data_IF_100417203999
#
_entry.id   IF_100417203999
#
_cell.length_a   1.000
_cell.length_b   1.000
_cell.length_c   1.000
_cell.angle_alpha   90.00
_cell.angle_beta   90.00
_cell.angle_gamma   90.00
#
_symmetry.space_group_name_H-M   'P 1'
#
loop_
_entity.id
_entity.type
_entity.pdbx_description
1 polymer ?
#
# COMPACT_ATOMS: atom_id res chain seq x y z
N UNK A 1 12.62 6.80 -18.54
CA UNK A 1 12.70 7.21 -19.85
C UNK A 1 14.47 7.42 -19.40
N UNK A 2 15.86 6.42 -20.24
CA UNK A 2 16.69 6.63 -19.85
C UNK A 2 17.17 7.47 -21.19
N UNK A 3 16.54 7.84 -21.70
CA UNK A 3 16.62 8.90 -23.39
C UNK A 3 16.68 10.72 -22.46
N UNK A 4 16.01 11.45 -21.33
CA UNK A 4 15.88 11.98 -20.95
C UNK A 4 17.20 12.78 -20.06
N UNK A 5 18.10 11.96 -19.98
CA UNK A 5 19.31 12.33 -19.40
C UNK A 5 20.75 12.22 -20.21
N UNK A 6 21.08 13.42 -20.61
CA UNK A 6 22.42 13.70 -20.96
C UNK A 6 23.42 12.90 -20.40
N UNK A 7 24.79 12.16 -21.02
CA UNK A 7 26.13 11.67 -20.64
C UNK A 7 26.74 11.96 -19.23
N UNK A 8 25.94 13.43 -18.70
CA UNK A 8 26.31 14.19 -17.47
C UNK A 8 25.43 13.73 -16.55
N UNK A 9 24.68 13.62 -16.73
CA UNK A 9 23.29 13.19 -15.73
C UNK A 9 22.56 14.50 -15.81
N UNK A 10 22.88 15.54 -16.82
CA UNK A 10 21.71 16.65 -16.48
C UNK A 10 20.66 16.23 -17.24
N UNK A 11 19.44 16.57 -16.87
CA UNK A 11 18.32 16.43 -17.47
C UNK A 11 18.11 17.13 -19.33
N UNK A 12 18.27 16.74 -20.17
CA UNK A 12 18.05 17.72 -21.49
C UNK A 12 16.86 17.75 -21.53
N UNK A 13 15.93 18.98 -20.92
CA UNK A 13 15.00 19.34 -21.52
C UNK A 13 14.40 19.54 -23.17
N UNK A 14 13.65 18.50 -23.80
CA UNK A 14 13.58 17.76 -24.53
C UNK A 14 12.95 19.24 -25.22
N UNK A 15 13.02 20.30 -26.46
CA UNK A 15 12.47 20.66 -27.07
C UNK A 15 11.88 20.25 -27.97
N UNK A 16 11.21 19.45 -28.34
CA UNK A 16 10.09 18.69 -29.12
C UNK A 16 9.72 19.68 -30.21
N UNK A 17 10.25 19.83 -31.90
CA UNK A 17 9.51 20.57 -32.90
C UNK A 17 8.34 20.27 -33.25
N UNK A 18 7.86 19.26 -32.95
CA UNK A 18 6.41 18.96 -33.01
C UNK A 18 5.70 18.31 -31.29
N UNK A 19 4.62 18.48 -30.99
CA UNK A 19 3.99 17.90 -29.88
C UNK A 19 3.60 16.30 -30.37
N UNK A 20 4.16 15.31 -29.80
CA UNK A 20 4.53 14.34 -30.25
C UNK A 20 2.99 13.51 -30.13
N UNK A 21 2.28 13.69 -29.81
CA UNK A 21 0.57 13.57 -29.67
C UNK A 21 -0.36 14.90 -30.39
N UNK A 22 -1.10 14.20 -31.26
CA UNK A 22 -2.23 15.37 -31.93
C UNK A 22 -3.04 15.71 -31.14
N UNK A 23 -3.36 14.79 -29.89
CA UNK A 23 -4.48 15.41 -29.03
C UNK A 23 -4.91 14.24 -27.85
N UNK A 24 -5.42 14.69 -27.35
CA UNK A 24 -5.18 13.83 -25.88
C UNK A 24 -5.85 11.97 -26.22
N UNK A 25 -6.67 12.01 -27.44
CA UNK A 25 -6.62 10.20 -27.58
C UNK A 25 -5.47 9.98 -28.25
N UNK A 26 -4.93 10.29 -28.94
CA UNK A 26 -3.85 10.07 -29.88
C UNK A 26 -2.83 9.62 -28.77
N UNK A 27 -2.47 10.08 -27.58
CA UNK A 27 -1.74 10.44 -26.42
C UNK A 27 -2.06 8.92 -25.32
N UNK A 28 -3.37 8.74 -25.13
CA UNK A 28 -3.60 8.00 -24.52
C UNK A 28 -3.77 6.46 -25.39
N UNK A 29 -4.31 6.33 -26.52
CA UNK A 29 -3.98 5.43 -27.52
C UNK A 29 -2.31 5.19 -27.49
N UNK A 30 -1.23 5.92 -27.75
CA UNK A 30 0.01 5.54 -27.83
C UNK A 30 0.61 4.55 -26.32
N UNK A 31 -0.05 6.03 -25.43
CA UNK A 31 0.55 5.47 -23.81
C UNK A 31 -0.04 3.81 -23.43
N UNK A 32 -1.21 3.62 -23.92
CA UNK A 32 -1.49 1.82 -23.75
C UNK A 32 -1.01 1.24 -24.34
N UNK A 33 -0.79 1.93 -25.77
CA UNK A 33 0.14 1.30 -26.35
C UNK A 33 1.93 0.39 -26.20
N UNK A 34 1.86 1.22 -25.41
CA UNK A 34 3.29 1.08 -25.31
C UNK A 34 3.24 0.50 -23.97
N UNK A 35 2.20 0.00 -22.81
CA UNK A 35 1.85 -0.69 -22.04
C UNK A 35 2.02 -1.83 -22.33
N UNK A 36 1.21 -2.15 -23.44
CA UNK A 36 0.97 -3.60 -24.00
C UNK A 36 2.46 -4.07 -24.89
N UNK A 37 3.00 -3.08 -25.17
CA UNK A 37 4.40 -3.61 -25.10
C UNK A 37 5.26 -4.26 -24.42
N UNK A 38 5.09 -2.91 -22.97
CA UNK A 38 6.03 -3.69 -21.88
C UNK A 38 5.62 -4.86 -21.18
N UNK A 39 4.19 -5.32 -21.01
CA UNK A 39 3.34 -6.73 -20.93
C UNK A 39 4.11 -7.62 -21.76
N UNK A 40 4.33 -7.39 -23.11
CA UNK A 40 4.66 -8.63 -23.96
C UNK A 40 5.77 -8.59 -23.78
N UNK A 41 7.20 -7.58 -23.75
CA UNK A 41 8.08 -8.11 -23.48
C UNK A 41 8.76 -8.87 -21.85
N UNK A 42 7.88 -8.69 -20.89
CA UNK A 42 7.97 -9.27 -19.75
C UNK A 42 7.62 -10.35 -19.81
N UNK A 43 6.06 -10.88 -20.58
CA UNK A 43 5.83 -12.15 -21.17
C UNK A 43 6.68 -12.78 -21.66
N UNK A 44 7.47 -12.54 -22.59
CA UNK A 44 8.61 -13.18 -23.35
C UNK A 44 9.66 -13.22 -23.08
N UNK A 45 10.23 -11.92 -21.72
CA UNK A 45 11.22 -12.50 -20.99
C UNK A 45 10.83 -13.37 -20.25
N UNK A 46 10.28 -13.77 -19.54
CA UNK A 46 10.37 -14.76 -19.16
C UNK A 46 9.90 -16.36 -19.29
N UNK A 47 9.26 -16.18 -20.54
CA UNK A 47 9.13 -17.48 -21.45
C UNK A 47 10.97 -17.87 -21.64
N UNK A 48 11.69 -17.15 -22.19
CA UNK A 48 12.78 -17.40 -22.54
C UNK A 48 13.81 -17.99 -21.26
N UNK A 49 13.56 -17.36 -20.16
CA UNK A 49 13.91 -18.24 -18.79
C UNK A 49 13.52 -19.77 -18.39
N UNK A 50 11.91 -19.56 -18.54
CA UNK A 50 11.08 -20.67 -17.97
C UNK A 50 10.41 -21.45 -19.23
N UNK A 51 11.06 -21.92 -20.50
CA UNK A 51 10.38 -22.63 -21.16
C UNK A 51 10.38 -24.50 -20.84
N UNK A 52 9.89 -25.02 -21.32
CA UNK A 52 9.98 -26.62 -21.50
C UNK A 52 11.33 -27.17 -21.92
N UNK A 53 11.56 -28.17 -21.10
CA UNK A 53 13.48 -28.64 -21.81
C UNK A 53 13.96 -27.91 -20.74
N UNK A 54 13.96 -26.28 -20.15
CA UNK A 54 14.89 -25.78 -19.40
C UNK A 54 15.06 -26.18 -18.11
N UNK A 55 16.31 -26.54 -17.11
CA UNK A 55 16.47 -27.45 -16.26
C UNK A 55 16.96 -26.15 -15.34
N UNK A 56 16.99 -25.86 -14.19
CA UNK A 56 17.26 -25.20 -13.30
C UNK A 56 17.76 -25.80 -11.85
N UNK A 57 18.94 -25.61 -11.57
CA UNK A 57 18.78 -26.17 -10.09
C UNK A 57 18.41 -25.77 -8.83
N UNK A 58 17.86 -26.62 -8.18
CA UNK A 58 17.15 -26.65 -7.02
C UNK A 58 17.94 -27.31 -5.72
N UNK A 59 17.78 -26.41 -4.43
CA UNK A 59 17.66 -27.10 -3.67
C UNK A 59 16.23 -27.10 -2.80
N UNK A 60 16.19 -28.33 -1.60
CA UNK A 60 14.76 -28.80 -1.20
C UNK A 60 15.13 -28.46 0.41
N UNK A 61 14.57 -27.64 0.61
CA UNK A 61 14.12 -27.28 2.03
C UNK A 61 13.25 -27.38 2.77
N UNK A 62 13.05 -28.31 3.60
CA UNK A 62 11.46 -28.95 4.97
C UNK A 62 10.80 -27.82 5.67
N UNK A 63 10.14 -26.84 5.79
CA UNK A 63 9.46 -26.07 6.84
C UNK A 63 9.07 -26.70 7.29
N UNK A 64 8.11 -27.38 7.48
CA UNK A 64 6.59 -27.77 8.17
C UNK A 64 6.91 -29.57 7.78
N UNK A 65 7.12 -30.57 8.48
CA UNK A 65 7.30 -31.48 8.33
C UNK A 65 5.94 -32.35 8.91
N UNK A 66 5.35 -31.54 9.21
CA UNK A 66 3.87 -32.38 9.17
C UNK A 66 2.83 -31.86 7.85
N UNK A 67 3.12 -30.81 7.22
CA UNK A 67 2.35 -30.33 6.42
C UNK A 67 2.95 -31.03 5.08
N UNK A 68 3.96 -31.40 4.92
CA UNK A 68 4.56 -31.44 3.86
C UNK A 68 5.12 -30.61 2.97
N UNK A 69 5.44 -29.32 3.92
CA UNK A 69 5.48 -27.74 3.11
C UNK A 69 6.87 -27.46 2.99
N UNK A 70 7.23 -27.26 1.16
CA UNK A 70 8.62 -27.19 1.43
C UNK A 70 9.34 -26.02 0.39
N UNK A 71 10.22 -25.46 0.38
CA UNK A 71 11.05 -24.17 0.25
C UNK A 71 12.28 -24.98 -1.14
N UNK A 72 11.60 -24.16 -1.87
CA UNK A 72 12.44 -24.87 -3.41
C UNK A 72 13.34 -23.56 -3.78
N UNK A 73 14.23 -23.55 -3.16
CA UNK A 73 15.82 -22.50 -4.14
C UNK A 73 15.87 -22.57 -5.12
N UNK A 74 15.87 -21.70 -5.96
CA UNK A 74 16.36 -22.22 -7.88
C UNK A 74 17.54 -21.09 -7.97
N UNK A 75 17.90 -22.05 -8.67
CA UNK A 75 18.91 -21.11 -9.35
C UNK A 75 18.89 -20.94 -10.36
N UNK A 76 18.69 -20.09 -11.14
CA UNK A 76 18.37 -20.13 -12.59
C UNK A 76 19.07 -20.16 -13.75
N UNK A 77 18.96 -21.04 -14.06
CA UNK A 77 20.09 -21.26 -15.57
C UNK A 77 19.67 -20.70 -17.18
N UNK A 78 20.21 -19.56 -16.61
CA UNK A 78 19.97 -18.16 -17.99
C UNK A 78 20.75 -16.57 -17.83
N UNK A 79 21.55 -16.30 -18.70
CA UNK A 79 22.29 -15.12 -19.13
C UNK A 79 21.20 -13.90 -18.20
N UNK A 80 20.02 -14.14 -18.19
CA UNK A 80 19.24 -12.68 -17.57
C UNK A 80 18.36 -13.63 -16.42
N UNK A 81 18.35 -12.97 -15.11
CA UNK A 81 17.38 -13.54 -14.24
C UNK A 81 16.98 -13.01 -13.54
N UNK A 82 15.72 -12.48 -14.54
CA UNK A 82 14.73 -11.91 -13.66
C UNK A 82 14.12 -12.04 -11.93
N UNK A 83 13.83 -11.71 -11.40
CA UNK A 83 12.61 -11.97 -10.14
C UNK A 83 11.56 -11.87 -10.39
N UNK A 84 10.99 -13.07 -10.31
CA UNK A 84 9.73 -13.31 -10.54
C UNK A 84 8.65 -12.17 -9.63
N UNK A 85 7.71 -11.34 -10.07
CA UNK A 85 6.68 -10.50 -9.88
C UNK A 85 5.82 -11.35 -8.61
N UNK A 86 5.69 -10.28 -7.53
CA UNK A 86 5.18 -10.62 -6.29
C UNK A 86 4.19 -11.50 -6.50
N UNK A 87 3.59 -12.46 -5.65
CA UNK A 87 2.37 -13.09 -5.98
C UNK A 87 2.30 -14.14 -7.09
N UNK A 88 3.39 -14.00 -7.81
CA UNK A 88 3.67 -15.22 -9.21
C UNK A 88 3.51 -16.70 -8.65
N UNK A 89 2.94 -17.55 -9.38
CA UNK A 89 2.63 -18.88 -9.55
C UNK A 89 3.53 -19.58 -10.71
N UNK A 90 4.15 -20.63 -9.83
CA UNK A 90 4.56 -21.66 -10.82
C UNK A 90 4.03 -23.47 -10.87
N UNK A 91 4.60 -23.95 -11.98
CA UNK A 91 4.26 -25.34 -11.87
C UNK A 91 5.74 -25.66 -11.94
N UNK A 92 6.07 -26.87 -11.36
CA UNK A 92 7.00 -26.95 -11.44
C UNK A 92 7.23 -29.04 -11.92
N UNK A 93 8.10 -29.64 -12.41
CA UNK A 93 8.67 -30.77 -12.17
C UNK A 93 9.68 -31.16 -11.94
N UNK A 94 10.17 -32.28 -11.44
CA UNK A 94 11.56 -32.42 -10.29
C UNK A 94 11.91 -33.89 -11.94
N UNK A 95 13.53 -33.45 -11.93
CA UNK A 95 14.17 -34.53 -12.43
C UNK A 95 14.17 -35.75 -11.54
N UNK A 96 13.87 -37.04 -11.98
CA UNK A 96 14.06 -38.04 -11.47
C UNK A 96 12.80 -38.34 -9.75
N UNK A 97 12.08 -37.54 -9.94
CA UNK A 97 10.48 -37.70 -9.34
C UNK A 97 9.39 -37.52 -10.20
N UNK A 98 8.78 -38.58 -9.88
CA UNK A 98 7.18 -38.84 -10.97
C UNK A 98 6.21 -37.50 -10.57
N UNK A 99 6.52 -37.00 -9.90
CA UNK A 99 5.71 -35.86 -9.03
C UNK A 99 6.16 -34.31 -9.45
N UNK A 100 5.15 -33.72 -10.70
CA UNK A 100 4.67 -32.35 -10.74
C UNK A 100 4.01 -31.55 -9.51
N UNK A 101 4.04 -30.14 -9.36
CA UNK A 101 3.68 -29.85 -7.64
C UNK A 101 3.48 -28.00 -8.92
N UNK A 102 2.66 -27.81 -7.41
CA UNK A 102 2.60 -26.52 -8.27
C UNK A 102 2.81 -25.02 -6.52
N UNK A 103 3.71 -24.03 -6.61
CA UNK A 103 3.53 -23.59 -6.16
C UNK A 103 3.70 -21.75 -6.01
N UNK A 104 4.06 -21.26 -4.91
CA UNK A 104 3.94 -19.38 -4.67
C UNK A 104 5.26 -19.21 -5.03
N UNK A 105 5.88 -18.28 -5.20
CA UNK A 105 7.21 -17.77 -6.13
C UNK A 105 7.15 -16.47 -5.28
N UNK A 106 8.37 -16.93 -3.94
CA UNK A 106 8.77 -15.85 -3.05
C UNK A 106 10.29 -15.55 -3.07
N UNK A 107 10.31 -14.42 -2.70
CA UNK A 107 12.13 -14.24 -2.41
C UNK A 107 12.93 -15.29 -1.83
N UNK A 108 13.70 -15.29 -1.67
CA UNK A 108 15.13 -16.03 -1.49
C UNK A 108 16.28 -14.98 -0.67
N UNK A 109 16.83 -15.76 0.28
CA UNK A 109 17.77 -14.62 0.77
C UNK A 109 19.08 -15.50 0.03
N UNK A 110 18.80 -17.20 -0.37
CA UNK A 110 20.01 -17.83 -0.51
C UNK A 110 19.76 -18.35 -2.17
N UNK A 111 19.17 -18.10 -3.28
CA UNK A 111 19.15 -18.16 -4.38
C UNK A 111 18.21 -16.97 -4.89
N UNK A 112 18.14 -17.10 -6.23
CA UNK A 112 17.23 -16.26 -7.13
C UNK A 112 16.10 -15.52 -7.00
N UNK A 113 15.29 -17.14 -6.44
CA UNK A 113 14.37 -16.87 -6.06
C UNK A 113 13.53 -18.53 -5.58
N UNK A 114 12.58 -18.79 -4.62
CA UNK A 114 12.01 -19.69 -3.96
C UNK A 114 10.40 -19.93 -4.65
N UNK A 115 10.13 -21.38 -4.75
CA UNK A 115 8.67 -21.74 -4.60
C UNK A 115 8.90 -22.44 -3.38
N UNK A 116 7.73 -21.70 -2.52
CA UNK A 116 6.75 -22.47 -1.24
C UNK A 116 5.80 -23.33 -1.95
N UNK A 117 5.90 -24.29 -1.67
CA UNK A 117 5.39 -25.84 -2.16
C UNK A 117 4.52 -26.43 -1.08
N UNK A 118 3.56 -27.52 -1.25
CA UNK A 118 3.12 -28.52 -0.18
C UNK A 118 3.52 -29.85 -1.30
N UNK A 119 4.27 -30.41 -1.56
CA UNK A 119 4.88 -31.66 -1.96
C UNK A 119 4.91 -32.95 -1.31
N UNK A 120 4.27 -33.75 -2.24
CA UNK A 120 4.22 -35.61 -1.14
C UNK A 120 6.00 -35.97 -0.99
N UNK A 121 7.02 -35.01 -1.30
CA UNK A 121 8.23 -35.53 -1.41
C UNK A 121 8.66 -36.03 0.34
N UNK A 122 9.52 -37.12 0.26
CA UNK A 122 9.83 -37.92 1.15
C UNK A 122 10.99 -36.58 2.17
N UNK A 123 10.59 -36.90 3.76
CA UNK A 123 11.88 -35.85 4.39
C UNK A 123 13.61 -36.18 4.17
N UNK A 124 14.11 -36.92 3.63
CA UNK A 124 14.87 -37.98 3.33
C UNK A 124 15.40 -36.94 2.67
N UNK A 125 14.59 -36.04 1.43
CA UNK A 125 15.43 -34.77 0.46
C UNK A 125 15.78 -33.69 0.82
N UNK A 126 15.52 -33.43 2.30
CA UNK A 126 15.24 -32.05 2.81
C UNK A 126 17.00 -31.94 2.31
N UNK A 127 17.33 -30.87 2.04
CA UNK A 127 18.81 -30.49 1.76
C UNK A 127 19.34 -30.50 0.43
N UNK A 128 18.61 -31.45 -0.07
CA UNK A 128 18.95 -32.35 -1.57
C UNK A 128 19.11 -31.48 -3.04
N UNK A 129 19.78 -31.27 -3.42
CA UNK A 129 20.19 -30.40 -4.66
C UNK A 129 19.77 -31.39 -5.99
N UNK A 130 18.46 -30.91 -6.50
CA UNK A 130 18.51 -31.74 -7.71
C UNK A 130 18.22 -30.60 -9.08
N UNK A 131 17.55 -31.07 -10.38
CA UNK A 131 17.08 -30.16 -11.38
C UNK A 131 15.51 -29.89 -11.45
N UNK A 132 15.12 -29.62 -11.74
CA UNK A 132 13.47 -29.34 -11.77
C UNK A 132 13.24 -28.19 -13.23
N UNK A 133 12.19 -28.50 -13.77
CA UNK A 133 11.32 -28.07 -14.80
C UNK A 133 10.37 -27.00 -14.16
N UNK A 134 10.59 -25.27 -14.76
CA UNK A 134 9.79 -24.50 -14.42
C UNK A 134 8.87 -23.86 -15.17
N UNK A 135 7.67 -24.16 -15.23
CA UNK A 135 6.73 -22.95 -16.01
C UNK A 135 6.12 -22.16 -14.98
N UNK A 136 6.51 -20.55 -15.51
CA UNK A 136 5.82 -19.26 -14.37
C UNK A 136 4.59 -19.03 -14.94
N UNK A 137 3.86 -18.74 -14.30
CA UNK A 137 2.14 -18.04 -14.72
C UNK A 137 2.91 -16.60 -13.51
N UNK A 138 3.05 -15.89 -14.18
CA UNK A 138 3.68 -14.34 -14.01
C UNK A 138 2.33 -13.51 -13.26
N UNK A 139 2.30 -12.90 -12.57
CA UNK A 139 1.38 -11.71 -11.86
C UNK A 139 1.61 -10.34 -12.27
N UNK A 140 0.65 -10.53 -13.42
CA UNK A 140 0.62 -9.17 -14.45
C UNK A 140 -0.75 -8.01 -13.83
N UNK A 141 -0.38 -8.67 -12.38
CA UNK A 141 -2.11 -7.39 -12.30
C UNK A 141 -1.58 -5.86 -12.06
N UNK A 142 -0.37 -5.99 -11.23
CA UNK A 142 0.23 -4.07 -11.64
C UNK A 142 -0.21 -3.71 -13.28
N UNK A 143 0.60 -4.47 -14.12
CA UNK A 143 0.33 -3.68 -15.56
C UNK A 143 -0.61 -3.47 -16.47
N UNK A 144 -1.89 -4.54 -15.50
CA UNK A 144 -3.37 -4.90 -16.44
C UNK A 144 -3.86 -3.78 -15.43
N UNK A 145 -3.63 -3.19 -14.20
CA UNK A 145 -4.21 -2.58 -13.49
C UNK A 145 -3.47 -0.65 -14.34
N UNK A 146 -2.28 -0.72 -14.58
CA UNK A 146 -1.95 0.51 -15.44
C UNK A 146 -2.15 0.81 -16.82
N UNK A 147 -2.42 -0.28 -17.46
CA UNK A 147 -3.04 -0.22 -18.91
C UNK A 147 -4.80 -0.03 -18.39
N UNK A 148 -5.21 -0.47 -17.86
CA UNK A 148 -7.09 0.23 -17.39
C UNK A 148 -7.24 1.32 -16.95
N UNK A 149 -5.85 1.89 -16.26
CA UNK A 149 -5.73 3.19 -15.60
C UNK A 149 -5.50 4.54 -16.43
N UNK A 150 -4.52 3.84 -17.94
CA UNK A 150 -4.58 4.47 -18.99
C UNK A 150 -5.82 4.84 -20.09
N UNK A 151 -5.95 3.17 -20.49
CA UNK A 151 -7.69 3.20 -21.04
C UNK A 151 -8.67 4.58 -20.76
N UNK A 152 -8.62 4.28 -18.61
CA UNK A 152 -9.58 5.36 -18.30
C UNK A 152 -9.30 6.64 -17.94
N UNK A 153 -8.16 6.66 -18.60
CA UNK A 153 -7.39 8.30 -18.48
C UNK A 153 -8.06 8.99 -19.12
N UNK A 154 -8.55 10.48 -18.48
CA UNK A 154 -9.50 11.32 -18.67
C UNK A 154 -10.89 11.29 -18.96
N UNK A 155 -11.44 10.23 -18.28
CA UNK A 155 -12.69 9.78 -17.84
C UNK A 155 -13.18 9.98 -16.77
N UNK A 156 -11.98 9.62 -16.07
CA UNK A 156 -12.06 10.24 -14.41
C UNK A 156 -11.70 11.93 -14.70
N UNK A 157 -12.54 12.56 -13.55
CA UNK A 157 -12.38 13.98 -13.72
C UNK A 157 -11.66 14.32 -12.23
N UNK A 158 -10.80 14.72 -11.88
CA UNK A 158 -9.99 15.19 -10.87
C UNK A 158 -10.62 16.75 -10.48
N UNK A 159 -10.54 16.80 -9.06
CA UNK A 159 -10.88 18.42 -8.81
C UNK A 159 -10.14 19.43 -9.46
N UNK A 160 -8.87 19.46 -10.41
CA UNK A 160 -8.02 20.22 -11.16
C UNK A 160 -8.66 19.89 -12.76
N UNK A 161 -9.69 19.09 -13.45
CA UNK A 161 -9.96 18.34 -14.17
C UNK A 161 -11.33 19.05 -14.63
N UNK A 162 -11.73 19.73 -13.52
CA UNK A 162 -13.18 20.37 -13.49
C UNK A 162 -12.98 22.11 -14.23
N UNK A 163 -14.31 22.36 -15.10
CA UNK A 163 -14.30 23.51 -15.79
C UNK A 163 -13.89 25.43 -14.57
N UNK A 164 -14.49 24.93 -13.30
CA UNK A 164 -14.59 25.81 -12.73
C UNK A 164 -13.18 25.61 -11.69
N UNK A 165 -12.23 24.43 -11.54
CA UNK A 165 -11.49 25.02 -10.60
C UNK A 165 -10.02 24.68 -11.53
N UNK A 166 -10.19 24.57 -12.83
CA UNK A 166 -8.92 24.70 -13.67
C UNK A 166 -8.03 25.76 -13.56
N UNK A 167 -6.63 24.95 -13.18
CA UNK A 167 -5.19 25.83 -12.62
C UNK A 167 -5.53 26.15 -10.80
N UNK A 168 -6.43 25.55 -10.36
CA UNK A 168 -6.82 25.64 -9.42
C UNK A 168 -6.77 24.65 -8.36
N UNK A 169 -5.93 23.45 -8.98
CA UNK A 169 -5.67 21.99 -8.43
C UNK A 169 -5.30 20.83 -9.33
N UNK A 170 -5.10 19.69 -8.70
CA UNK A 170 -4.26 18.53 -9.50
C UNK A 170 -5.20 18.42 -10.53
N UNK A 171 -4.67 18.33 -11.68
CA UNK A 171 -5.42 17.30 -12.88
C UNK A 171 -5.20 16.04 -13.13
N UNK A 172 -5.92 15.20 -12.93
CA UNK A 172 -5.61 13.64 -12.97
C UNK A 172 -5.36 13.82 -13.92
N UNK A 173 -6.29 13.83 -15.15
CA UNK A 173 -6.35 14.05 -16.90
C UNK A 173 -4.75 14.06 -17.37
N UNK A 174 -4.66 15.31 -16.46
CA UNK A 174 -2.94 15.92 -17.62
C UNK A 174 -1.53 15.19 -17.20
N UNK A 175 -1.82 14.71 -15.55
CA UNK A 175 -1.00 14.15 -15.12
C UNK A 175 -0.51 12.53 -15.94
N UNK A 176 -1.47 11.82 -15.55
CA UNK A 176 -1.79 10.93 -16.31
C UNK A 176 -1.24 10.82 -17.83
N UNK A 177 -1.84 11.98 -18.28
CA UNK A 177 -1.70 12.07 -20.02
C UNK A 177 -0.55 12.64 -19.91
N UNK A 178 0.88 12.87 -19.04
CA UNK A 178 1.90 13.10 -19.45
C UNK A 178 1.86 14.86 -20.14
N UNK A 179 1.31 15.43 -19.81
CA UNK A 179 0.61 16.93 -20.35
C UNK A 179 2.46 17.91 -20.65
N UNK A 180 2.66 17.59 -19.35
CA UNK A 180 4.45 18.46 -18.98
C UNK A 180 4.05 20.09 -18.67
N UNK A 181 2.76 20.46 -19.51
CA UNK A 181 2.99 21.72 -19.07
C UNK A 181 2.38 22.15 -18.08
N UNK A 182 2.69 21.28 -16.42
CA UNK A 182 2.08 21.80 -15.72
C UNK A 182 3.33 21.85 -14.39
N UNK A 183 4.23 21.34 -15.70
CA UNK A 183 5.57 22.31 -14.93
C UNK A 183 6.43 23.00 -15.15
N UNK A 184 5.58 23.70 -16.02
CA UNK A 184 6.42 25.55 -16.51
C UNK A 184 5.26 26.57 -15.98
N UNK A 185 5.90 27.22 -14.83
CA UNK A 185 5.89 27.89 -14.29
C UNK A 185 4.57 28.86 -14.90
N UNK A 186 5.11 29.11 -16.11
CA UNK A 186 4.45 30.28 -17.01
C UNK A 186 3.08 29.81 -17.78
N UNK A 187 3.08 27.97 -17.63
CA UNK A 187 1.43 27.69 -18.15
C UNK A 187 0.40 27.93 -17.32
N UNK A 188 -0.78 28.01 -17.89
CA UNK A 188 -1.91 28.37 -17.46
C UNK A 188 -1.98 27.30 -16.82
N UNK A 189 -1.82 26.10 -16.39
CA UNK A 189 -1.40 25.01 -16.26
C UNK A 189 -1.14 24.66 -14.72
N UNK A 190 0.08 25.37 -14.64
CA UNK A 190 1.16 25.48 -13.15
C UNK A 190 -0.06 25.64 -12.63
N UNK A 191 0.45 24.30 -11.30
CA UNK A 191 -0.13 24.06 -9.98
C UNK A 191 1.10 23.67 -9.12
N UNK A 192 0.65 24.66 -7.59
CA UNK A 192 1.77 24.60 -7.00
C UNK A 192 1.08 24.10 -5.62
N UNK A 193 0.58 22.89 -4.80
CA UNK A 193 0.40 22.45 -3.69
C UNK A 193 1.36 23.38 -2.42
N UNK A 194 0.58 24.27 -1.49
CA UNK A 194 1.13 24.54 -0.52
C UNK A 194 0.10 24.68 0.77
N UNK A 195 0.88 23.69 1.76
CA UNK A 195 -0.08 23.31 3.11
C UNK A 195 -0.64 24.42 3.67
N UNK A 196 0.66 25.52 3.64
CA UNK A 196 -0.15 26.63 4.58
C UNK A 196 -0.81 27.29 3.77
N UNK A 197 -0.87 27.69 2.52
CA UNK A 197 -2.31 28.05 1.70
C UNK A 197 -3.21 27.67 1.76
N UNK A 198 -3.29 25.91 2.12
CA UNK A 198 -4.37 25.45 2.02
C UNK A 198 -5.33 25.36 3.18
N UNK A 199 -4.38 25.51 4.29
CA UNK A 199 -4.89 25.66 5.88
C UNK A 199 -6.15 26.54 6.22
N UNK A 200 -7.05 26.90 7.07
CA UNK A 200 -7.93 27.68 7.16
C UNK A 200 -7.07 28.32 8.69
N UNK A 201 -6.18 27.83 9.27
CA UNK A 201 -5.63 28.51 10.29
C UNK A 201 -5.26 29.69 10.30
N UNK A 202 -5.06 30.49 11.84
CA UNK A 202 -4.65 32.30 10.87
C UNK A 202 -3.27 32.00 10.60
N UNK A 203 -2.41 33.17 10.16
CA UNK A 203 -0.85 32.74 9.34
C UNK A 203 -0.15 32.60 10.40
N UNK A 204 -0.40 33.75 11.45
CA UNK A 204 0.54 33.48 12.80
C UNK A 204 0.89 32.10 13.57
N UNK A 205 -0.89 31.52 13.46
CA UNK A 205 -0.74 30.30 14.64
C UNK A 205 -0.36 29.16 13.31
N UNK A 206 -0.50 28.61 12.52
CA UNK A 206 0.73 28.20 10.84
C UNK A 206 1.96 27.84 11.59
N UNK A 207 2.40 29.42 11.26
CA UNK A 207 3.98 29.60 11.65
C UNK A 207 4.70 28.74 12.67
N UNK A 208 3.74 29.08 13.90
CA UNK A 208 4.00 28.89 15.27
C UNK A 208 4.01 27.28 15.19
N UNK A 209 3.12 26.61 14.47
CA UNK A 209 2.60 24.91 14.79
C UNK A 209 3.95 24.26 14.35
N UNK A 210 4.22 25.05 12.71
CA UNK A 210 5.11 23.83 11.73
C UNK A 210 6.46 24.56 12.60
N UNK A 211 6.73 25.74 13.24
CA UNK A 211 8.35 25.19 13.92
C UNK A 211 8.46 24.91 15.20
N UNK A 212 7.20 24.54 15.73
CA UNK A 212 7.24 23.69 17.22
C UNK A 212 7.58 22.37 16.82
N UNK A 213 6.84 21.96 15.64
CA UNK A 213 6.73 20.45 15.62
C UNK A 213 8.55 20.26 14.44
N UNK A 214 9.42 21.25 13.77
CA UNK A 214 10.35 21.03 13.41
C UNK A 214 11.79 21.24 14.13
N UNK A 215 11.36 22.28 15.58
CA UNK A 215 12.07 22.17 16.82
C UNK A 215 12.09 20.79 17.91
N UNK A 216 10.82 20.47 17.98
CA UNK A 216 10.86 19.16 18.45
C UNK A 216 11.23 17.74 17.78
N UNK A 217 11.10 18.02 16.49
CA UNK A 217 11.40 16.50 15.57
C UNK A 217 12.25 17.13 15.12
N UNK A 218 13.67 17.25 15.24
CA UNK A 218 14.76 17.50 14.67
C UNK A 218 15.40 16.59 13.64
N UNK A 219 15.08 17.31 12.06
CA UNK A 219 15.19 16.60 10.73
C UNK A 219 16.36 17.14 10.56
N UNK A 220 17.42 16.08 9.68
CA UNK A 220 18.56 15.88 9.22
C UNK A 220 18.37 17.34 7.84
N UNK A 221 19.56 17.68 7.36
CA UNK A 221 19.39 18.58 6.23
C UNK A 221 18.48 18.08 4.91
N UNK A 222 18.76 16.62 4.81
CA UNK A 222 17.93 15.90 3.33
C UNK A 222 16.48 15.81 3.48
N UNK A 223 16.29 15.40 4.85
CA UNK A 223 14.92 15.09 5.42
C UNK A 223 13.70 16.30 5.48
N UNK A 224 14.84 17.70 6.11
CA UNK A 224 14.21 19.13 5.85
C UNK A 224 14.07 19.75 4.35
N UNK A 225 14.88 19.37 3.50
CA UNK A 225 14.41 20.16 2.38
C UNK A 225 13.24 19.03 1.67
N UNK A 226 13.58 17.69 2.03
CA UNK A 226 12.35 16.88 1.43
C UNK A 226 11.00 16.70 2.22
N UNK A 227 11.15 17.43 3.38
CA UNK A 227 9.94 18.00 4.19
C UNK A 227 9.22 19.57 3.05
N UNK A 228 10.30 20.02 3.12
CA UNK A 228 9.99 21.60 2.76
C UNK A 228 9.38 21.46 1.19
N UNK A 229 10.01 20.63 0.61
CA UNK A 229 9.88 20.96 -1.26
C UNK A 229 8.18 20.13 -1.41
N UNK A 230 7.88 18.76 0.17
CA UNK A 230 6.87 18.04 -0.25
C UNK A 230 5.71 18.96 0.22
N UNK A 231 5.67 19.61 1.16
CA UNK A 231 4.54 20.09 2.05
C UNK A 231 4.18 21.57 1.56
N UNK A 232 5.22 22.30 1.22
CA UNK A 232 5.37 23.44 0.99
C UNK A 232 5.38 24.13 -0.93
N UNK A 233 5.86 23.19 -0.86
CA UNK A 233 6.15 23.12 -2.77
C UNK A 233 6.25 21.95 -3.95
N UNK A 234 5.21 21.14 -3.32
CA UNK A 234 4.84 19.96 -4.62
C UNK A 234 4.27 20.24 -5.78
N UNK A 235 5.05 20.67 -6.99
CA UNK A 235 4.54 21.22 -8.30
C UNK A 235 3.64 20.23 -8.63
N UNK A 236 2.79 20.35 -9.58
CA UNK A 236 1.91 19.51 -9.70
C UNK A 236 1.15 18.03 -8.57
N UNK A 237 1.07 18.94 -7.86
CA UNK A 237 0.20 18.03 -6.77
C UNK A 237 0.81 16.60 -5.97
N UNK A 238 2.18 16.32 -7.06
CA UNK A 238 2.61 15.24 -6.23
C UNK A 238 4.63 15.15 -6.53
N UNK A 239 5.04 14.83 -5.28
CA UNK A 239 6.20 15.01 -4.56
C UNK A 239 6.93 13.51 -4.37
N UNK A 240 7.84 13.03 -4.80
CA UNK A 240 8.47 11.85 -4.91
C UNK A 240 9.80 11.49 -4.14
N UNK A 241 9.90 11.27 -2.74
CA UNK A 241 11.27 11.25 -1.96
C UNK A 241 11.12 9.69 -1.78
N UNK A 242 12.85 10.02 -2.02
CA UNK A 242 13.43 8.51 -2.31
C UNK A 242 14.24 8.50 -1.20
N UNK A 243 14.46 7.64 -0.03
CA UNK A 243 15.63 7.41 0.33
C UNK A 243 16.09 5.97 0.83
N UNK A 244 17.70 5.98 0.62
CA UNK A 244 18.28 4.57 0.71
C UNK A 244 17.56 3.82 2.15
N UNK A 245 17.45 2.79 2.55
CA UNK A 245 17.37 1.48 3.54
C UNK A 245 18.10 2.55 4.79
N UNK A 246 17.29 3.18 6.11
CA UNK A 246 18.03 2.87 7.17
C UNK A 246 17.92 4.84 7.35
N UNK A 247 17.55 5.78 6.39
CA UNK A 247 17.36 6.99 6.30
C UNK A 247 16.62 7.60 6.65
N UNK A 248 15.96 6.70 8.06
CA UNK A 248 14.68 7.73 8.41
C UNK A 248 13.23 8.06 7.64
N UNK A 249 12.82 7.23 6.74
CA UNK A 249 11.98 7.44 5.89
C UNK A 249 10.62 7.59 6.60
N UNK A 250 10.38 6.82 7.41
CA UNK A 250 9.15 6.69 8.52
C UNK A 250 9.07 7.93 9.70
N UNK A 251 10.67 8.42 9.94
CA UNK A 251 10.83 9.62 10.82
C UNK A 251 10.08 10.85 9.91
N UNK A 252 10.77 10.52 8.51
CA UNK A 252 10.27 11.83 7.31
C UNK A 252 8.70 12.07 7.31
N UNK A 253 8.30 10.80 7.32
CA UNK A 253 6.52 10.30 7.19
C UNK A 253 5.92 11.22 8.14
N UNK A 254 5.92 10.69 9.51
CA UNK A 254 5.74 11.22 10.65
C UNK A 254 5.50 12.54 11.03
N UNK A 255 6.89 13.49 10.59
CA UNK A 255 6.73 14.56 10.98
C UNK A 255 5.99 15.23 9.28
N UNK A 256 5.96 14.94 8.65
CA UNK A 256 5.01 15.46 7.57
C UNK A 256 3.54 15.07 8.18
N UNK A 257 3.42 14.06 8.27
CA UNK A 257 1.26 13.96 8.82
C UNK A 257 1.62 14.59 10.04
N UNK A 258 2.41 14.77 10.86
CA UNK A 258 2.05 16.38 12.29
C UNK A 258 1.87 17.44 11.84
N UNK A 259 2.74 17.66 10.69
CA UNK A 259 2.93 18.89 10.24
C UNK A 259 1.38 19.63 9.31
N UNK A 260 1.08 18.54 8.33
CA UNK A 260 -0.11 18.65 7.89
C UNK A 260 -1.88 18.49 8.90
N UNK A 261 -1.44 17.70 10.07
CA UNK A 261 -2.83 17.28 10.95
C UNK A 261 -2.50 19.06 11.84
N UNK A 262 -1.40 18.95 12.11
CA UNK A 262 -1.67 20.41 12.94
C UNK A 262 -2.00 21.79 12.02
N UNK A 263 -1.85 21.42 10.75
CA UNK A 263 -2.45 22.84 9.90
C UNK A 263 -4.04 22.54 9.57
N UNK A 264 -4.54 21.85 10.70
CA UNK A 264 -6.24 21.41 9.97
C UNK A 264 -6.43 20.55 8.97
N UNK A 265 -5.18 19.75 8.28
CA UNK A 265 -5.59 19.12 7.22
C UNK A 265 -6.32 17.85 6.91
N UNK A 266 -6.84 17.22 6.31
CA UNK A 266 -7.33 15.99 6.36
C UNK A 266 -6.07 14.91 5.74
N UNK A 267 -5.86 13.94 6.98
CA UNK A 267 -4.61 13.25 5.85
C UNK A 267 -5.00 11.76 5.46
N UNK A 268 -4.58 11.36 4.50
CA UNK A 268 -4.98 9.96 4.02
C UNK A 268 -3.90 9.23 4.08
N UNK A 269 -3.34 8.28 4.82
CA UNK A 269 -2.19 7.74 4.61
C UNK A 269 -2.34 6.24 4.25
N UNK A 270 -1.69 5.98 3.17
CA UNK A 270 -1.47 4.60 2.65
C UNK A 270 -0.42 4.18 2.39
N UNK A 271 -0.18 2.31 2.69
CA UNK A 271 1.39 1.78 2.67
C UNK A 271 0.80 0.19 1.79
N UNK A 272 2.19 0.03 1.34
CA UNK A 272 1.89 -1.60 0.85
C UNK A 272 1.84 -2.61 1.69
N UNK A 273 1.77 -2.61 2.56
CA UNK A 273 1.67 -3.68 4.00
C UNK A 273 1.06 -3.16 5.58
N UNK A 274 -0.14 -3.58 5.78
CA UNK A 274 -0.85 -3.39 7.12
C UNK A 274 0.14 -3.20 8.28
N UNK A 275 1.25 -3.91 8.43
CA UNK A 275 2.08 -3.39 9.28
C UNK A 275 3.10 -2.54 9.57
N UNK A 276 3.68 -1.97 7.89
CA UNK A 276 3.70 -0.22 7.94
C UNK A 276 2.59 0.52 8.12
N UNK A 277 1.80 0.59 7.92
CA UNK A 277 0.78 1.58 8.22
C UNK A 277 0.74 1.16 9.55
N UNK A 278 0.56 0.08 10.83
CA UNK A 278 0.41 0.57 11.89
C UNK A 278 1.47 0.77 12.94
N UNK A 279 2.48 0.61 11.97
CA UNK A 279 4.14 1.61 12.32
C UNK A 279 3.93 2.68 12.60
N UNK A 280 3.29 3.64 11.23
CA UNK A 280 3.51 4.85 10.98
C UNK A 280 2.38 5.47 12.09
N UNK A 281 1.05 4.55 12.30
CA UNK A 281 0.34 5.32 13.03
C UNK A 281 0.08 4.98 14.56
N UNK A 282 1.61 4.02 15.03
CA UNK A 282 1.77 3.95 16.30
C UNK A 282 3.01 5.22 16.79
N UNK A 283 3.64 5.37 15.54
CA UNK A 283 4.61 6.59 15.92
C UNK A 283 3.62 7.82 16.07
N UNK A 284 2.74 7.97 15.11
CA UNK A 284 1.60 9.23 15.32
C UNK A 284 0.91 9.43 16.88
N UNK A 285 0.92 7.91 16.79
CA UNK A 285 -0.46 7.63 18.60
C UNK A 285 0.90 8.28 19.53
N UNK A 286 1.93 7.95 19.66
CA UNK A 286 3.02 8.31 21.24
C UNK A 286 2.89 9.93 20.79
N UNK A 287 3.71 10.04 19.59
CA UNK A 287 4.00 11.82 19.14
C UNK A 287 2.72 12.46 20.02
N UNK A 288 1.17 12.12 19.44
CA UNK A 288 0.28 13.12 20.26
C UNK A 288 -0.22 13.11 21.48
N UNK A 289 0.21 11.18 22.34
CA UNK A 289 -0.39 10.94 23.02
C UNK A 289 0.73 11.98 24.44
N UNK A 290 1.72 11.87 23.85
CA UNK A 290 3.09 12.64 24.88
C UNK A 290 2.48 14.00 24.77
N UNK A 291 2.16 14.89 24.39
CA UNK A 291 1.85 16.21 23.61
C UNK A 291 0.96 16.70 23.77
N UNK A 292 0.44 17.37 25.01
CA UNK A 292 -1.15 18.07 24.69
C UNK A 292 -1.23 19.52 23.51
N UNK A 293 0.18 20.12 23.06
CA UNK A 293 -0.21 20.44 21.98
C UNK A 293 -0.74 20.43 20.66
N UNK A 294 0.14 19.13 20.37
CA UNK A 294 0.20 18.59 18.93
C UNK A 294 -1.46 17.09 19.31
N UNK A 295 -1.90 16.94 20.74
CA UNK A 295 -3.15 16.42 20.71
C UNK A 295 -4.18 17.78 20.70
N UNK A 296 -3.90 18.64 21.01
CA UNK A 296 -4.98 19.82 20.92
C UNK A 296 -4.65 20.63 19.23
N UNK A 297 -4.09 20.33 18.11
CA UNK A 297 -4.01 20.66 16.94
C UNK A 297 -4.02 19.37 16.05
N UNK A 298 -3.50 18.71 16.17
CA UNK A 298 -3.96 17.39 14.89
C UNK A 298 -5.18 16.32 15.10
N UNK A 299 -5.84 17.13 16.12
CA UNK A 299 -7.40 16.28 16.14
C UNK A 299 -7.60 14.61 16.28
N UNK A 300 -8.50 14.25 15.62
CA UNK A 300 -8.80 12.78 15.73
C UNK A 300 -8.17 11.94 14.43
N UNK A 301 -8.09 10.63 14.92
CA UNK A 301 -7.49 10.05 13.35
C UNK A 301 -8.01 8.40 13.75
N UNK A 302 -7.87 7.53 12.66
CA UNK A 302 -8.32 6.03 13.11
C UNK A 302 -7.76 5.74 11.93
N UNK A 303 -7.82 4.07 11.72
CA UNK A 303 -7.28 2.88 11.46
C UNK A 303 -8.80 2.35 10.77
N UNK A 304 -8.46 2.36 9.24
CA UNK A 304 -9.40 1.27 8.25
C UNK A 304 -8.78 0.51 8.20
N UNK A 305 -9.12 -0.98 8.13
CA UNK A 305 -8.67 -2.20 7.67
C UNK A 305 -10.15 -2.57 6.91
N UNK A 306 -9.50 -4.24 6.52
CA UNK A 306 -10.67 -4.21 5.56
C UNK A 306 -12.01 -5.00 6.15
N UNK A 307 -13.00 -5.20 5.55
CA UNK A 307 -14.16 -5.37 6.03
C UNK A 307 -14.32 -6.37 6.91
N UNK A 308 -13.82 -7.40 6.31
CA UNK A 308 -13.71 -8.95 6.65
C UNK A 308 -12.73 -8.98 7.94
N UNK A 309 -11.38 -8.14 8.29
CA UNK A 309 -10.99 -8.18 9.13
C UNK A 309 -11.38 -7.62 10.40
N UNK A 310 -12.60 -6.59 10.05
CA UNK A 310 -12.87 -5.35 11.46
C UNK A 310 -14.05 -6.48 11.72
N UNK A 311 -15.06 -6.95 10.62
CA UNK A 311 -15.91 -8.19 11.60
C UNK A 311 -15.39 -8.94 12.36
N UNK A 312 -14.25 -9.36 12.09
CA UNK A 312 -13.80 -10.81 12.63
C UNK A 312 -13.06 -10.17 14.00
N UNK A 313 -12.46 -8.90 13.90
CA UNK A 313 -12.12 -7.89 15.46
C UNK A 313 -13.16 -7.83 16.34
N UNK A 314 -14.47 -7.50 15.48
CA UNK A 314 -15.71 -7.23 16.70
C UNK A 314 -16.30 -8.71 16.99
N UNK A 315 -16.30 -9.66 16.10
CA UNK A 315 -16.58 -11.07 16.41
C UNK A 315 -15.65 -11.85 17.45
N UNK A 316 -14.47 -11.87 17.60
CA UNK A 316 -13.50 -12.13 18.80
C UNK A 316 -13.79 -11.08 20.21
N UNK A 317 -14.17 -9.57 19.93
CA UNK A 317 -14.02 -9.04 21.03
C UNK A 317 -15.54 -9.21 21.79
N UNK A 318 -16.65 -9.43 20.99
CA UNK A 318 -18.32 -9.89 21.61
C UNK A 318 -18.00 -11.57 22.20
N UNK A 319 -17.07 -12.41 22.09
CA UNK A 319 -17.32 -13.64 22.30
C UNK A 319 -16.60 -13.47 24.12
N UNK A 320 -15.12 -12.39 23.91
CA UNK A 320 -14.28 -12.47 25.38
C UNK A 320 -14.95 -11.81 26.61
N UNK A 321 -15.99 -10.45 26.57
CA UNK A 321 -15.74 -9.98 27.70
C UNK A 321 -17.02 -8.76 27.78
N UNK A 322 -17.83 -8.18 28.90
CA UNK A 322 -18.50 -7.23 29.25
C UNK A 322 -18.89 -6.15 28.13
N UNK A 323 -19.93 -6.09 27.49
CA UNK A 323 -19.78 -4.41 26.90
C UNK A 323 -19.71 -3.58 27.77
N UNK A 324 -19.50 -3.49 29.20
CA UNK A 324 -19.21 -2.27 30.19
C UNK A 324 -17.60 -1.42 30.08
N UNK A 325 -16.77 -2.80 29.60
CA UNK A 325 -15.89 -2.07 29.54
C UNK A 325 -15.10 -2.62 28.05
N UNK A 326 -14.92 -2.24 27.43
CA UNK A 326 -14.82 -2.73 25.65
C UNK A 326 -13.25 -2.65 25.59
N UNK A 327 -12.62 -3.49 25.86
CA UNK A 327 -11.87 -3.71 25.79
C UNK A 327 -11.06 -5.45 24.91
N UNK A 328 -11.01 -5.22 23.64
CA UNK A 328 -10.48 -6.25 22.84
C UNK A 328 -9.24 -6.92 23.33
N UNK A 329 -9.92 -8.17 24.32
CA UNK A 329 -8.73 -9.23 24.14
C UNK A 329 -8.05 -9.36 23.24
N UNK A 330 -6.82 -9.34 23.19
CA UNK A 330 -5.78 -10.04 21.72
C UNK A 330 -6.02 -9.35 21.06
N UNK A 331 -5.23 -8.20 21.10
CA UNK A 331 -4.49 -7.84 19.54
C UNK A 331 -3.05 -8.81 20.06
N UNK A 332 -2.26 -9.30 18.44
CA UNK A 332 -1.49 -10.23 18.78
C UNK A 332 -0.40 -9.74 18.88
N UNK A 333 0.30 -8.39 18.97
CA UNK A 333 0.90 -7.51 19.25
C UNK A 333 1.05 -6.47 19.84
N UNK A 334 2.00 -6.60 21.02
CA UNK A 334 1.62 -4.88 21.37
C UNK A 334 1.32 -3.73 21.07
N UNK A 335 1.44 -3.37 19.85
CA UNK A 335 1.56 -2.52 18.76
C UNK A 335 0.06 -2.10 18.68
N UNK A 336 -0.86 -3.08 18.59
CA UNK A 336 -1.88 -3.15 18.06
C UNK A 336 -2.79 -3.09 19.56
N UNK A 337 -2.25 -3.41 20.87
CA UNK A 337 -3.28 -2.77 21.95
C UNK A 337 -2.92 -1.35 22.59
N UNK A 338 -2.15 -0.75 21.85
CA UNK A 338 -1.91 0.74 21.92
C UNK A 338 -2.89 1.70 21.28
N UNK A 339 -3.04 0.74 20.02
CA UNK A 339 -3.72 1.44 18.92
C UNK A 339 -5.09 1.20 18.85
N UNK A 340 -6.20 0.40 19.69
CA UNK A 340 -6.83 0.08 19.97
C UNK A 340 -8.20 1.10 20.23
N UNK A 341 -7.84 2.03 21.04
CA UNK A 341 -8.80 3.21 20.63
C UNK A 341 -9.28 3.98 19.59
N UNK A 342 -7.94 3.79 18.18
CA UNK A 342 -8.31 4.73 17.01
C UNK A 342 -8.61 3.26 16.07
N UNK A 343 -8.37 1.72 15.83
CA UNK A 343 -9.13 1.05 14.91
C UNK A 343 -10.65 1.65 14.87
N UNK A 344 -11.37 1.38 13.41
CA UNK A 344 -12.57 1.83 13.50
C UNK A 344 -13.66 1.09 13.63
N UNK A 345 -13.16 -0.14 14.00
CA UNK A 345 -14.01 -1.18 14.47
C UNK A 345 -14.51 -0.76 15.94
N UNK A 346 -13.54 -0.15 16.88
CA UNK A 346 -13.74 -0.33 18.09
C UNK A 346 -14.39 1.32 18.65
N UNK A 347 -13.76 2.43 17.43
CA UNK A 347 -14.96 3.49 17.06
C UNK A 347 -16.31 3.33 16.95
N UNK A 348 -16.53 2.26 16.26
CA UNK A 348 -17.87 2.41 15.53
C UNK A 348 -18.73 1.58 16.91
N UNK A 349 -18.20 0.93 17.40
CA UNK A 349 -18.60 0.71 18.44
C UNK A 349 -19.11 1.22 19.59
N UNK A 350 -18.26 2.26 20.17
CA UNK A 350 -18.03 3.14 20.94
C UNK A 350 -19.20 3.89 20.56
N UNK A 351 -19.62 4.33 19.65
CA UNK A 351 -20.78 5.71 19.40
C UNK A 351 -21.75 4.86 18.74
N UNK A 352 -21.55 3.83 18.47
CA UNK A 352 -23.16 2.87 19.02
C UNK A 352 -23.68 2.59 20.39
N UNK A 353 -22.75 2.33 21.19
CA UNK A 353 -23.06 2.36 22.54
C UNK A 353 -23.70 3.81 23.02
N UNK A 354 -22.79 4.78 22.63
CA UNK A 354 -23.64 6.22 22.79
C UNK A 354 -24.94 6.70 22.41
N UNK A 355 -25.17 5.96 21.26
CA UNK A 355 -26.66 6.30 20.42
C UNK A 355 -27.56 5.31 20.88
N UNK A 356 -26.95 3.94 21.86
CA UNK A 356 -27.87 3.03 21.83
C UNK A 356 -28.69 3.72 23.62
N UNK A 357 -28.17 4.99 24.42
CA UNK A 357 -28.72 5.32 25.72
C UNK A 357 -29.77 6.64 25.04
N UNK A 358 -29.62 6.65 24.39
CA UNK A 358 -30.69 7.83 23.81
C UNK A 358 -32.34 7.73 23.18
N UNK A 359 -32.79 8.62 23.72
CA UNK A 359 -34.62 8.25 22.86
C UNK A 359 -34.80 7.58 21.49
N UNK A 360 -36.05 7.11 21.68
CA UNK A 360 -35.85 6.35 20.36
C UNK A 360 -36.40 6.71 18.53
N UNK A 361 -36.11 8.13 18.29
CA UNK A 361 -36.67 8.79 17.30
C UNK A 361 -35.64 8.71 15.86
N UNK A 362 -34.74 8.68 15.86
CA UNK A 362 -33.84 8.56 14.66
C UNK A 362 -32.66 7.40 14.17
N UNK A 363 -33.03 7.38 12.64
CA UNK A 363 -32.44 5.97 12.19
C UNK A 363 -30.91 5.65 11.91
N UNK A 364 -30.18 6.67 12.36
CA UNK A 364 -28.81 6.56 13.12
C UNK A 364 -28.92 5.50 14.42
N UNK A 365 -29.90 5.52 15.20
CA UNK A 365 -29.87 4.57 16.22
C UNK A 365 -30.49 3.38 16.05
N UNK A 366 -31.30 3.07 15.38
CA UNK A 366 -32.00 2.14 14.62
C UNK A 366 -30.56 0.62 14.07
N UNK A 367 -29.66 1.29 13.67
CA UNK A 367 -28.58 1.17 13.02
C UNK A 367 -27.55 0.58 14.07
N UNK A 368 -27.39 1.22 14.90
CA UNK A 368 -26.48 1.24 16.34
C UNK A 368 -26.93 0.39 17.13
N UNK A 369 -28.34 0.00 17.11
CA UNK A 369 -28.86 -0.92 18.27
C UNK A 369 -29.06 -2.40 17.51
N UNK A 370 -29.05 -2.27 16.55
CA UNK A 370 -29.14 -3.52 15.09
C UNK A 370 -27.68 -4.07 15.36
N UNK A 371 -26.61 -3.15 15.45
CA UNK A 371 -25.24 -3.66 15.83
C UNK A 371 -25.16 -4.39 16.68
N UNK A 372 -25.40 -3.11 18.25
CA UNK A 372 -25.57 -3.96 19.75
C UNK A 372 -26.11 -5.29 19.57
N UNK A 373 -27.24 -5.50 19.20
CA UNK A 373 -27.93 -7.01 19.39
C UNK A 373 -27.57 -7.83 18.76
N UNK A 374 -26.77 -7.78 17.16
CA UNK A 374 -25.91 -8.46 16.89
C UNK A 374 -24.77 -8.94 17.28
N UNK A 375 -24.35 -8.35 17.93
CA UNK A 375 -22.39 -8.34 18.65
C UNK A 375 -23.03 -9.22 20.29
N UNK A 376 -24.57 -8.68 20.89
CA UNK A 376 -24.98 -9.87 21.96
C UNK A 376 -25.48 -11.33 21.48
N UNK A 377 -25.92 -11.28 19.88
CA UNK A 377 -26.18 -12.59 19.80
C UNK A 377 -25.07 -13.58 19.80
N UNK A 378 -24.25 -12.70 18.70
CA UNK A 378 -22.97 -13.22 18.40
C UNK A 378 -22.12 -13.84 19.84
N UNK A 379 -22.32 -13.50 21.09
CA UNK A 379 -22.30 -13.64 22.75
C UNK A 379 -22.80 -14.84 23.18
N UNK A 380 -24.35 -14.84 22.44
CA UNK A 380 -25.08 -16.10 23.13
C UNK A 380 -24.91 -17.37 22.41
N UNK A 381 -24.33 -17.35 21.24
CA UNK A 381 -23.56 -18.34 20.40
C UNK A 381 -22.57 -19.06 20.39
N UNK A 382 -21.58 -18.56 21.39
CA UNK A 382 -20.75 -18.92 21.91
C UNK A 382 -19.86 -19.70 20.19
N UNK A 383 -19.49 -18.79 19.26
CA UNK A 383 -18.74 -18.78 18.12
C UNK A 383 -18.10 -19.89 18.30
N UNK A 384 -17.64 -20.49 16.92
CA UNK A 384 -17.04 -21.58 16.91
C UNK A 384 -15.38 -21.26 16.42
N UNK A 385 -14.54 -22.05 16.61
CA UNK A 385 -12.97 -21.13 15.99
C UNK A 385 -12.66 -21.10 15.33
N UNK A 386 -13.99 -21.58 13.61
CA UNK A 386 -13.30 -21.06 12.04
C UNK A 386 -14.18 -19.72 12.11
N UNK A 387 -15.36 -19.27 13.06
CA UNK A 387 -16.11 -18.24 12.90
C UNK A 387 -15.41 -16.69 13.71
N UNK A 388 -15.01 -17.05 15.14
CA UNK A 388 -13.61 -16.06 15.49
C UNK A 388 -12.36 -16.00 14.74
N UNK A 389 -11.81 -16.94 13.71
CA UNK A 389 -10.93 -16.23 12.89
C UNK A 389 -10.98 -14.88 12.15
N UNK A 390 -10.45 -14.24 11.88
CA UNK A 390 -10.33 -13.18 10.31
C UNK A 390 -10.65 -14.04 9.88
N UNK A 391 -11.87 -14.43 8.74
CA UNK A 391 -12.06 -14.77 7.48
C UNK A 391 -11.26 -15.02 6.60
N UNK A 392 -10.43 -16.22 7.07
CA UNK A 392 -8.84 -16.20 5.69
C UNK A 392 -9.23 -15.23 4.84
N UNK A 393 -8.61 -14.44 4.34
CA UNK A 393 -8.89 -13.16 3.10
C UNK A 393 -8.87 -13.98 1.73
N UNK A 394 -10.07 -13.90 1.62
CA UNK A 394 -10.73 -15.41 0.63
C UNK A 394 -9.20 -16.26 0.00
N UNK A 395 -8.98 -17.25 0.77
CA UNK A 395 -7.42 -17.89 -0.01
C UNK A 395 -7.78 -17.88 -0.89
N UNK A 396 -6.92 -16.90 -1.51
CA UNK A 396 -7.15 -16.34 -2.89
C UNK A 396 -7.75 -17.96 -3.75
N UNK A 397 -8.80 -17.61 -3.95
CA UNK A 397 -9.07 -18.40 -5.07
C UNK A 397 -9.09 -17.24 -6.56
N UNK A 398 -7.49 -16.80 -6.44
CA UNK A 398 -7.40 -16.34 -7.41
C UNK A 398 -6.46 -16.71 -8.12
#
# INVERSE_FOLDING_TARGET
MPWLFGTKGSYSALKAPDPFFLDDRDRRERLVEAAIIEQYALCTMYKTVFHDGQKHQVTLELVIPREKTWKLHIWMNADKKPAPPEGSRSNYKIDGLLEDGHGLCIDSSLADFAILTRAPLSAAHNGDTVHIEVTLNINLKSTNAKIQALTNAGQAIGFGDSTAMRGNGFSLKRTILAHGSELDSRSPHYFKLNAMECSKIPADQKRERVNYILDKFPLDESQRVAVEMALFQAVCGIHLIKGPLGNGKTYTILVMILILASLGLNVLICAGSNAVVDNILHRYHSAVSEDTRLRAWCGMYCRFRSPAYQMAALRRASVEERLNHWQCQGPTSPIEQDLQDCQVESLVVKRAMELYSEDPQNTAQEEARNLINMLDSDRQRTLAREEKKPWPVPMRRF
#
